data_IF_988214154068
#
_entry.id   IF_988214154068
#
_cell.length_a   1.000
_cell.length_b   1.000
_cell.length_c   1.000
_cell.angle_alpha   90.00
_cell.angle_beta   90.00
_cell.angle_gamma   90.00
#
_symmetry.space_group_name_H-M   'P 1'
#
loop_
_entity.id
_entity.type
_entity.pdbx_description
1 polymer ?
#
# COMPACT_ATOMS: atom_id res chain seq x y z
N UNK A 1 22.03 -4.53 -0.34
CA UNK A 1 20.44 -4.71 0.18
C UNK A 1 19.97 -5.52 -0.26
N UNK A 2 20.20 -6.74 0.10
CA UNK A 2 19.71 -8.11 -0.22
C UNK A 2 18.12 -8.35 -0.36
N UNK A 3 17.68 -8.32 -1.56
CA UNK A 3 16.42 -8.08 -1.48
C UNK A 3 15.98 -9.87 -1.79
N UNK A 4 15.35 -10.18 -0.12
CA UNK A 4 14.92 -11.21 0.00
C UNK A 4 13.15 -11.50 -0.54
N UNK A 5 13.37 -11.57 -2.36
CA UNK A 5 12.34 -12.03 -2.88
C UNK A 5 11.07 -12.79 -2.95
N UNK A 6 11.20 -14.02 -1.80
CA UNK A 6 10.41 -14.83 -1.32
C UNK A 6 9.40 -14.80 -0.20
N UNK A 7 9.47 -13.85 0.35
CA UNK A 7 9.28 -13.67 1.98
C UNK A 7 7.39 -13.56 1.62
N UNK A 8 6.77 -13.52 0.28
CA UNK A 8 5.50 -12.61 0.37
C UNK A 8 4.72 -13.51 -0.54
N UNK A 9 3.30 -13.93 -0.51
CA UNK A 9 2.81 -14.42 -1.57
C UNK A 9 1.38 -13.68 -1.95
N UNK A 10 0.78 -13.48 -3.15
CA UNK A 10 -0.61 -12.53 -3.55
C UNK A 10 -1.55 -13.52 -3.27
N UNK A 11 -2.46 -13.48 -2.49
CA UNK A 11 -3.88 -14.05 -2.52
C UNK A 11 -5.36 -13.59 -1.97
N UNK A 12 -6.45 -14.29 -1.93
CA UNK A 12 -7.17 -13.67 -1.63
C UNK A 12 -7.48 -13.34 -0.13
N UNK A 13 -7.99 -12.27 0.17
CA UNK A 13 -8.30 -10.80 1.59
C UNK A 13 -9.47 -11.26 1.56
N UNK A 14 -10.00 -11.01 2.70
CA UNK A 14 -10.66 -11.08 3.87
C UNK A 14 -11.07 -9.50 3.91
N UNK A 15 -10.41 -8.21 3.76
CA UNK A 15 -10.38 -7.29 3.58
C UNK A 15 -10.60 -6.79 2.32
N UNK A 16 -10.60 -6.97 0.86
CA UNK A 16 -10.66 -6.76 -0.20
C UNK A 16 -10.20 -7.31 -0.92
N UNK A 17 -10.79 -7.93 -2.15
CA UNK A 17 -10.29 -9.24 -3.03
C UNK A 17 -9.26 -9.71 -3.08
N UNK A 18 -8.15 -9.10 -3.49
CA UNK A 18 -6.51 -9.91 -2.93
C UNK A 18 -6.20 -8.90 -2.11
N UNK A 19 -5.13 -9.69 -1.40
CA UNK A 19 -3.67 -9.60 -0.24
C UNK A 19 -2.63 -9.64 -0.37
N UNK A 20 -1.99 -9.20 0.46
CA UNK A 20 -0.36 -9.89 0.53
C UNK A 20 0.12 -10.11 1.75
N UNK A 21 0.44 -11.41 1.85
CA UNK A 21 0.49 -12.08 2.94
C UNK A 21 1.86 -12.74 2.56
N UNK A 22 2.07 -12.90 4.31
CA UNK A 22 3.99 -13.22 4.51
C UNK A 22 3.68 -15.10 4.25
N UNK A 23 4.84 -15.47 3.94
CA UNK A 23 5.34 -16.80 4.01
C UNK A 23 6.26 -17.63 4.76
N UNK A 24 6.49 -16.38 5.83
CA UNK A 24 7.52 -16.95 6.96
C UNK A 24 7.50 -15.84 7.86
N UNK A 25 7.55 -15.74 9.01
CA UNK A 25 7.54 -14.95 10.37
C UNK A 25 8.37 -13.61 10.10
N UNK A 26 8.12 -12.09 9.92
CA UNK A 26 8.44 -11.17 10.12
C UNK A 26 8.91 -10.13 10.78
N UNK A 27 9.92 -10.25 11.62
CA UNK A 27 10.55 -9.81 13.19
C UNK A 27 10.35 -8.01 12.96
N UNK A 28 9.45 -7.26 14.01
CA UNK A 28 9.48 -5.69 13.85
C UNK A 28 10.77 -5.31 13.38
N UNK A 29 10.45 -3.95 12.50
CA UNK A 29 11.33 -3.49 12.07
C UNK A 29 11.85 -3.67 10.65
N UNK A 30 11.71 -5.00 10.46
CA UNK A 30 12.11 -5.75 9.32
C UNK A 30 11.94 -5.13 7.65
N UNK A 31 12.51 -4.74 6.89
CA UNK A 31 11.75 -4.50 5.71
C UNK A 31 10.93 -5.40 4.94
N UNK A 32 10.18 -5.16 4.57
CA UNK A 32 8.64 -5.97 3.97
C UNK A 32 8.99 -6.08 2.79
N UNK A 33 8.98 -4.92 1.48
CA UNK A 33 8.70 -4.82 0.57
C UNK A 33 9.02 -3.25 0.03
N UNK A 34 9.46 -2.86 -1.14
CA UNK A 34 9.33 -1.40 -1.78
C UNK A 34 7.97 -1.60 -2.55
N UNK A 35 7.47 -0.03 -2.37
CA UNK A 35 6.77 0.13 -3.17
C UNK A 35 6.88 0.86 -4.72
N UNK A 36 6.92 0.02 -5.47
CA UNK A 36 7.70 0.28 -6.69
C UNK A 36 6.03 0.89 -7.54
N UNK A 37 6.57 1.79 -8.35
CA UNK A 37 5.71 2.04 -9.83
C UNK A 37 6.25 3.18 -10.05
N UNK A 38 5.68 4.06 -11.29
CA UNK A 38 6.14 5.02 -12.42
C UNK A 38 5.98 6.12 -11.27
N UNK A 39 6.95 7.06 -11.12
CA UNK A 39 7.16 8.28 -10.50
C UNK A 39 6.40 9.71 -11.39
N UNK A 40 5.75 10.01 -11.05
CA UNK A 40 4.64 10.96 -11.85
C UNK A 40 4.12 12.35 -10.83
N UNK A 41 4.00 13.27 -11.45
CA UNK A 41 3.42 15.20 -10.92
C UNK A 41 1.68 14.98 -10.83
N UNK A 42 1.56 15.76 -9.90
CA UNK A 42 0.54 15.57 -9.46
C UNK A 42 -0.63 15.94 -10.33
N UNK A 43 -0.20 16.50 -11.50
CA UNK A 43 -1.39 17.17 -12.83
C UNK A 43 -1.63 16.23 -13.93
N UNK A 44 -0.23 14.77 -13.06
CA UNK A 44 -0.60 13.33 -14.43
C UNK A 44 -1.24 12.55 -13.55
N UNK A 45 -1.32 12.30 -12.31
CA UNK A 45 -1.92 11.60 -11.65
C UNK A 45 -3.35 11.64 -11.57
N UNK A 46 -4.04 12.95 -11.55
CA UNK A 46 -5.42 13.45 -11.62
C UNK A 46 -5.87 13.23 -13.20
N UNK A 47 -5.02 13.68 -14.11
CA UNK A 47 -5.29 12.95 -15.52
C UNK A 47 -5.60 11.71 -15.05
N UNK A 48 -4.88 10.88 -14.49
CA UNK A 48 -4.73 9.42 -15.06
C UNK A 48 -5.79 8.81 -14.04
N UNK A 49 -6.44 9.21 -12.86
CA UNK A 49 -7.45 8.95 -12.04
C UNK A 49 -8.64 8.55 -12.93
N UNK A 50 -8.99 9.84 -13.47
CA UNK A 50 -10.24 10.13 -14.39
C UNK A 50 -10.01 8.65 -16.04
N UNK A 51 -9.03 8.45 -15.95
CA UNK A 51 -9.15 7.50 -17.34
C UNK A 51 -9.38 6.25 -17.08
N UNK A 52 -8.76 6.13 -15.10
CA UNK A 52 -8.76 4.98 -15.24
C UNK A 52 -10.16 4.44 -13.92
N UNK A 53 -10.88 5.39 -13.50
CA UNK A 53 -12.43 5.35 -13.77
C UNK A 53 -13.02 5.15 -14.66
N UNK A 54 -13.29 6.16 -15.89
CA UNK A 54 -13.93 5.53 -17.15
C UNK A 54 -13.93 4.26 -17.31
N UNK A 55 -12.78 3.74 -17.29
CA UNK A 55 -12.12 2.27 -17.83
C UNK A 55 -12.57 1.22 -16.96
N UNK A 56 -13.36 1.57 -15.69
CA UNK A 56 -13.80 1.07 -14.73
C UNK A 56 -12.63 -0.02 -13.85
N UNK A 57 -11.43 1.04 -13.50
CA UNK A 57 -10.21 0.76 -12.78
C UNK A 57 -10.77 1.11 -11.65
N UNK A 58 -11.43 0.67 -10.85
CA UNK A 58 -12.13 1.20 -9.19
C UNK A 58 -10.87 1.45 -8.20
N UNK A 59 -10.20 0.86 -8.29
CA UNK A 59 -8.67 1.07 -7.57
C UNK A 59 -7.65 1.90 -8.13
N UNK A 60 -7.37 3.22 -7.87
CA UNK A 60 -6.43 4.06 -7.91
C UNK A 60 -4.80 3.44 -6.95
N UNK A 61 -3.95 3.25 -7.84
CA UNK A 61 -2.69 2.67 -6.77
C UNK A 61 -1.66 4.29 -6.81
N UNK A 62 -2.03 5.14 -6.47
CA UNK A 62 -1.42 6.08 -6.33
C UNK A 62 -0.62 6.12 -4.83
N UNK A 63 0.53 6.48 -4.47
CA UNK A 63 1.43 6.75 -3.29
C UNK A 63 1.38 8.03 -3.27
N UNK A 64 1.59 8.97 -2.35
CA UNK A 64 2.54 10.58 -2.20
C UNK A 64 3.36 10.11 -1.72
N UNK A 65 4.67 10.80 -2.27
CA UNK A 65 5.83 10.86 -1.47
C UNK A 65 6.15 12.15 -1.12
N UNK A 66 5.72 12.87 -1.86
CA UNK A 66 5.98 14.50 -1.12
C UNK A 66 4.62 15.64 -1.88
N UNK A 67 5.04 16.49 -1.86
CA UNK A 67 4.02 17.62 -2.36
C UNK A 67 3.63 17.49 -4.19
N UNK A 68 4.97 17.20 -5.14
CA UNK A 68 5.02 17.11 -6.10
C UNK A 68 5.53 15.49 -7.08
N UNK A 69 5.04 15.09 -6.05
CA UNK A 69 5.91 13.53 -6.37
C UNK A 69 4.66 12.87 -5.64
N UNK A 70 4.40 11.49 -6.58
CA UNK A 70 3.19 10.55 -6.47
C UNK A 70 4.05 9.42 -6.87
N UNK A 71 3.64 8.04 -6.74
CA UNK A 71 4.16 6.80 -7.40
C UNK A 71 2.88 6.46 -7.79
N UNK A 72 2.51 5.94 -9.15
CA UNK A 72 1.86 5.31 -9.46
C UNK A 72 1.77 3.77 -10.23
N UNK A 73 1.86 3.01 -9.70
CA UNK A 73 1.50 1.67 -9.35
C UNK A 73 0.79 0.54 -10.16
N UNK A 74 -0.49 1.39 -10.98
CA UNK A 74 -1.56 1.05 -11.82
C UNK A 74 -1.38 0.08 -12.83
N UNK A 75 -0.23 0.64 -13.69
CA UNK A 75 -0.40 -0.15 -14.32
C UNK A 75 1.57 -0.53 -14.80
N UNK A 76 1.83 -0.22 -13.82
CA UNK A 76 3.55 -0.43 -13.77
C UNK A 76 3.94 -0.47 -12.21
N UNK A 77 3.78 -1.77 -11.42
CA UNK A 77 3.86 -1.97 -10.23
C UNK A 77 4.52 -3.10 -9.74
N UNK A 78 4.52 -3.39 -8.30
CA UNK A 78 5.19 -4.76 -7.59
C UNK A 78 3.69 -5.31 -7.24
N UNK A 79 4.39 -6.05 -6.35
CA UNK A 79 3.51 -7.34 -5.31
C UNK A 79 2.71 -6.35 -4.16
N UNK A 80 3.36 -4.97 -3.78
CA UNK A 80 3.08 -4.29 -2.95
C UNK A 80 1.55 -3.30 -3.17
N UNK A 81 1.29 -3.38 -4.24
CA UNK A 81 0.25 -2.73 -4.70
C UNK A 81 -0.79 -3.00 -4.17
N UNK A 82 -1.00 -4.54 -4.05
CA UNK A 82 -2.01 -5.46 -3.11
C UNK A 82 -2.26 -5.18 -1.81
N UNK A 83 -1.40 -4.56 -0.79
CA UNK A 83 -1.44 -4.58 0.55
C UNK A 83 -2.34 -3.68 1.09
N UNK A 84 -3.30 -4.36 1.57
CA UNK A 84 -4.68 -3.80 2.19
C UNK A 84 -4.40 -2.39 3.17
N UNK A 85 -5.95 -1.87 3.34
CA UNK A 85 -5.61 -0.76 4.52
C UNK A 85 -6.46 -1.50 5.55
N UNK A 86 -5.28 -1.40 6.65
CA UNK A 86 -6.23 -1.81 8.41
C UNK A 86 -6.11 -0.75 9.22
N UNK A 87 -6.99 -0.44 9.96
CA UNK A 87 -6.95 0.66 10.66
C UNK A 87 -5.94 0.52 12.13
N UNK A 88 -5.75 -0.98 12.43
CA UNK A 88 -4.82 -1.31 13.06
C UNK A 88 -4.17 -2.20 12.53
N UNK A 89 -2.84 -1.87 11.71
CA UNK A 89 -2.01 -2.54 10.59
C UNK A 89 -0.92 -2.87 11.48
N UNK A 90 -0.32 -4.18 10.64
CA UNK A 90 1.20 -4.78 10.98
C UNK A 90 2.49 -3.98 10.02
N UNK A 91 2.17 -3.16 9.48
CA UNK A 91 3.16 -2.84 8.43
C UNK A 91 2.61 -0.99 9.00
N UNK A 92 3.85 -0.51 8.47
CA UNK A 92 3.85 1.13 8.16
C UNK A 92 4.63 1.24 7.16
N UNK A 93 4.44 2.23 5.93
CA UNK A 93 5.77 3.15 5.00
C UNK A 93 5.88 4.11 5.86
N UNK A 94 7.35 4.13 5.23
CA UNK A 94 8.28 4.86 5.23
C UNK A 94 8.77 4.99 3.82
N UNK A 95 9.00 6.88 4.01
CA UNK A 95 9.91 7.20 2.43
C UNK A 95 11.54 7.46 2.84
N UNK A 96 11.99 6.95 2.65
CA UNK A 96 13.53 6.84 2.77
C UNK A 96 14.51 7.04 1.08
N UNK A 97 16.02 8.22 1.73
CA UNK A 97 16.43 8.58 0.11
C UNK A 97 17.32 7.72 -0.01
N UNK A 98 17.39 7.03 -1.32
CA UNK A 98 18.25 5.92 -1.78
C UNK A 98 19.10 6.61 -2.83
N UNK A 99 20.23 7.03 -2.54
CA UNK A 99 21.19 7.75 -4.18
C UNK A 99 20.60 8.51 -4.43
N UNK A 100 19.70 9.73 -3.60
CA UNK A 100 19.03 11.03 -3.87
C UNK A 100 18.27 10.61 -4.23
N UNK A 101 17.47 9.36 -4.67
CA UNK A 101 16.07 9.36 -5.19
C UNK A 101 15.08 9.13 -3.53
N UNK A 102 14.17 9.51 -3.74
CA UNK A 102 12.95 9.05 -2.90
C UNK A 102 12.34 7.82 -2.90
N UNK A 103 12.28 6.70 -2.22
CA UNK A 103 11.34 5.26 -2.05
C UNK A 103 10.30 5.15 -1.04
N UNK A 104 9.54 4.34 -1.48
CA UNK A 104 8.81 4.21 -0.10
C UNK A 104 8.62 2.57 -0.16
N UNK A 105 9.15 2.32 1.19
CA UNK A 105 9.70 1.09 2.26
C UNK A 105 8.47 0.83 3.08
N UNK A 106 7.63 -0.54 2.77
CA UNK A 106 7.17 -1.05 3.91
C UNK A 106 7.94 -2.18 5.04
N UNK A 107 7.36 -1.35 6.19
CA UNK A 107 8.22 -2.54 7.27
C UNK A 107 7.45 -2.88 8.17
N UNK A 108 7.42 -3.46 9.08
CA UNK A 108 6.70 -4.01 10.16
C UNK A 108 7.05 -3.27 11.26
N UNK A 109 6.17 -2.78 11.83
CA UNK A 109 6.04 -2.17 13.18
C UNK A 109 5.45 -3.18 14.25
N UNK A 110 4.70 -4.44 14.46
CA UNK A 110 4.77 -5.50 15.04
C UNK A 110 4.97 -7.04 14.76
N UNK A 111 5.43 -7.97 14.96
CA UNK A 111 5.57 -8.84 14.65
C UNK A 111 4.68 -9.79 13.25
N UNK A 112 5.04 -10.00 12.12
CA UNK A 112 3.88 -10.89 11.27
C UNK A 112 3.84 -12.59 11.31
N UNK A 113 3.20 -12.80 11.75
CA UNK A 113 3.39 -14.29 11.32
C UNK A 113 3.34 -15.01 9.96
N UNK A 114 3.78 -16.01 9.55
CA UNK A 114 3.81 -16.55 8.79
C UNK A 114 2.40 -16.48 8.30
N UNK A 115 1.90 -16.70 7.19
CA UNK A 115 0.10 -16.50 6.64
C UNK A 115 -0.50 -15.35 7.06
N UNK A 116 -0.03 -14.49 8.00
CA UNK A 116 -0.53 -13.29 8.05
C UNK A 116 -0.73 -12.24 6.90
N UNK A 117 -1.69 -11.16 6.77
CA UNK A 117 -1.63 -10.37 5.61
C UNK A 117 -1.36 -9.10 6.02
N UNK A 118 -0.15 -8.63 5.20
CA UNK A 118 0.16 -7.66 5.55
C UNK A 118 -0.47 -6.53 5.33
N UNK A 119 -0.38 -5.95 6.18
CA UNK A 119 -1.15 -4.42 6.06
C UNK A 119 -0.91 -2.87 6.36
N UNK A 120 -1.54 -1.81 5.81
CA UNK A 120 -0.96 -0.69 6.69
C UNK A 120 -2.34 0.26 6.47
N UNK A 121 -1.80 1.62 7.24
CA UNK A 121 -2.81 2.85 7.04
C UNK A 121 -2.36 3.42 6.25
N UNK A 122 -3.79 3.85 5.33
CA UNK A 122 -3.23 4.39 3.91
C UNK A 122 -3.28 5.78 3.93
N UNK A 123 -3.82 6.41 5.74
CA UNK A 123 -3.92 7.79 5.64
C UNK A 123 -4.55 8.65 4.41
N UNK A 124 -5.96 8.13 3.80
CA UNK A 124 -6.68 8.87 2.62
C UNK A 124 -7.08 10.22 3.68
N UNK A 125 -7.17 11.26 2.62
CA UNK A 125 -7.66 12.60 3.22
C UNK A 125 -9.23 12.39 3.58
N UNK A 126 -9.17 13.21 4.62
CA UNK A 126 -11.06 13.37 5.37
C UNK A 126 -11.34 14.06 4.05
N UNK A 127 -12.94 12.91 3.91
CA UNK A 127 -13.90 14.11 2.54
C UNK A 127 -15.16 13.49 2.70
N UNK A 128 -16.19 13.88 2.45
CA UNK A 128 -17.66 14.20 2.63
C UNK A 128 -17.83 12.61 1.90
N UNK A 129 -17.51 12.44 0.73
CA UNK A 129 -18.03 11.03 0.15
C UNK A 129 -17.44 9.94 0.78
N UNK A 130 -18.00 9.14 2.02
CA UNK A 130 -16.97 8.31 2.18
C UNK A 130 -17.22 6.58 1.49
N UNK A 131 -15.63 5.98 2.07
CA UNK A 131 -15.29 4.86 1.48
C UNK A 131 -15.43 4.04 2.69
N UNK A 132 -16.22 3.04 2.80
CA UNK A 132 -16.40 2.10 3.43
C UNK A 132 -14.51 1.35 4.34
N UNK A 133 -14.52 0.89 5.24
CA UNK A 133 -13.67 0.05 5.61
C UNK A 133 -13.99 -0.82 6.12
N UNK A 134 -13.30 -1.83 5.12
CA UNK A 134 -13.65 -3.78 5.55
C UNK A 134 -12.57 -4.57 6.00
N UNK A 135 -11.64 -3.33 7.04
CA UNK A 135 -10.41 -3.92 7.92
C UNK A 135 -11.25 -4.69 8.42
N UNK A 136 -12.18 -4.78 9.09
CA UNK A 136 -12.20 -5.81 10.66
C UNK A 136 -11.47 -5.95 11.28
N UNK A 137 -11.03 -4.87 12.15
CA UNK A 137 -10.42 -4.51 13.26
C UNK A 137 -11.18 -3.90 14.18
N UNK A 138 -10.99 -4.35 15.45
CA UNK A 138 -12.05 -4.35 16.73
C UNK A 138 -12.10 -2.38 17.00
N UNK A 139 -11.04 -1.96 16.21
CA UNK A 139 -10.86 -0.42 16.16
C UNK A 139 -10.97 0.34 15.40
N UNK A 140 -11.62 0.06 13.98
CA UNK A 140 -12.37 -0.01 12.87
C UNK A 140 -12.79 2.02 13.47
N UNK A 141 -12.21 2.70 12.09
CA UNK A 141 -12.82 3.94 11.95
C UNK A 141 -13.70 3.80 11.02
N UNK A 142 -14.31 2.90 10.50
CA UNK A 142 -15.54 2.63 9.83
C UNK A 142 -15.41 3.27 8.15
N UNK A 143 -14.40 4.29 8.00
CA UNK A 143 -13.92 4.64 6.56
C UNK A 143 -12.68 4.63 6.04
N UNK A 144 -12.16 4.55 4.90
CA UNK A 144 -10.57 4.78 4.96
C UNK A 144 -10.61 6.45 4.64
N UNK A 145 -11.59 7.35 4.95
CA UNK A 145 -11.49 8.65 4.83
C UNK A 145 -12.69 9.15 5.79
#
# INVERSE_FOLDING_TARGET
>A
MRSRKNRLRFARSKIHDWGLFALEPIAVDDIVIEYIGEQIRQKVADHREKIYEKSGIGSSYLFRIDDDNIIDATKAGNLARFINHCCDPNCNAKIITVDGQKKIVIYANKPVAEGEEVTYDYKFPIEEDKIPCLCGATACRGFLN
#
